data_IF_824224543410
#
_entry.id   IF_824224543410
#
_cell.length_a   1.000
_cell.length_b   1.000
_cell.length_c   1.000
_cell.angle_alpha   90.00
_cell.angle_beta   90.00
_cell.angle_gamma   90.00
#
_symmetry.space_group_name_H-M   'P 1'
#
loop_
_entity.id
_entity.type
_entity.pdbx_description
1 polymer ?
#
# COMPACT_ATOMS: atom_id res chain seq x y z
N UNK A 1 -18.10 14.03 -29.17
CA UNK A 1 -17.88 14.45 -27.36
C UNK A 1 -19.59 14.85 -27.27
N UNK A 2 -19.66 14.90 -25.76
CA UNK A 2 -20.87 15.29 -25.70
C UNK A 2 -20.78 16.11 -24.70
N UNK A 3 -21.20 17.66 -25.04
CA UNK A 3 -20.78 18.87 -24.24
C UNK A 3 -22.26 18.87 -23.28
N UNK A 4 -21.64 19.75 -22.01
CA UNK A 4 -22.97 20.15 -20.90
C UNK A 4 -21.98 21.42 -20.78
N UNK A 5 -23.19 22.65 -21.76
CA UNK A 5 -23.28 23.82 -21.81
C UNK A 5 -24.36 24.96 -20.93
N UNK A 6 -24.44 25.49 -20.55
CA UNK A 6 -25.58 26.89 -20.08
C UNK A 6 -25.60 27.35 -21.46
N UNK A 7 -26.51 27.88 -22.10
CA UNK A 7 -26.62 28.12 -23.46
C UNK A 7 -27.69 29.65 -23.10
N UNK A 8 -27.07 30.87 -23.42
CA UNK A 8 -27.71 31.94 -23.12
C UNK A 8 -28.11 32.17 -24.51
N UNK A 9 -28.56 31.72 -25.29
CA UNK A 9 -29.03 31.76 -26.78
C UNK A 9 -29.97 30.96 -26.94
N UNK A 10 -30.93 30.72 -27.40
CA UNK A 10 -31.86 29.37 -28.46
C UNK A 10 -31.04 28.96 -29.08
N UNK A 11 -30.78 27.28 -28.93
CA UNK A 11 -29.82 26.40 -29.34
C UNK A 11 -30.77 25.81 -30.27
N UNK A 12 -30.83 25.73 -31.57
CA UNK A 12 -31.57 24.79 -32.44
C UNK A 12 -30.91 23.21 -32.57
N UNK A 13 -31.66 22.20 -32.46
CA UNK A 13 -30.61 21.03 -31.84
C UNK A 13 -31.40 20.26 -33.60
N UNK A 14 -30.51 19.84 -34.24
CA UNK A 14 -30.60 18.67 -35.35
C UNK A 14 -30.58 17.96 -35.06
N UNK A 15 -31.74 16.85 -35.66
CA UNK A 15 -32.51 15.81 -35.23
C UNK A 15 -31.92 14.87 -36.20
N UNK A 16 -31.14 13.73 -34.95
CA UNK A 16 -30.80 13.20 -35.88
C UNK A 16 -31.64 11.57 -36.41
N UNK A 17 -31.21 10.85 -37.81
CA UNK A 17 -32.41 10.22 -38.17
C UNK A 17 -32.45 8.70 -37.19
N UNK A 18 -33.69 8.59 -37.29
CA UNK A 18 -34.38 7.32 -36.61
C UNK A 18 -34.31 5.55 -37.68
N UNK A 19 -33.39 6.12 -38.66
CA UNK A 19 -33.02 4.94 -39.62
C UNK A 19 -31.30 4.70 -40.04
N UNK A 20 -30.85 4.14 -40.35
CA UNK A 20 -29.73 3.64 -40.83
C UNK A 20 -29.41 4.74 -42.16
N UNK A 21 -28.91 5.67 -43.38
CA UNK A 21 -28.46 5.99 -44.46
C UNK A 21 -28.53 4.95 -45.73
N UNK A 22 -28.71 5.26 -46.94
CA UNK A 22 -29.24 3.67 -48.06
C UNK A 22 -28.09 3.98 -48.72
N UNK A 23 -27.67 3.21 -49.45
CA UNK A 23 -26.84 2.97 -50.64
C UNK A 23 -28.01 3.88 -51.87
N UNK A 24 -26.93 4.87 -52.72
CA UNK A 24 -28.09 6.14 -53.18
C UNK A 24 -28.44 6.71 -52.80
N UNK A 25 -28.89 6.64 -51.44
CA UNK A 25 -29.17 8.04 -50.79
C UNK A 25 -28.40 9.81 -51.12
N UNK A 26 -29.11 10.55 -51.64
CA UNK A 26 -28.71 11.68 -51.61
C UNK A 26 -28.30 11.99 -49.93
N UNK A 27 -27.27 12.75 -49.89
CA UNK A 27 -26.74 13.68 -48.24
C UNK A 27 -26.23 14.55 -48.73
N UNK A 28 -26.23 15.33 -47.74
CA UNK A 28 -25.83 17.09 -47.86
C UNK A 28 -24.87 17.25 -46.42
N UNK A 29 -23.36 17.77 -46.63
CA UNK A 29 -22.58 18.13 -45.24
C UNK A 29 -22.88 19.56 -44.98
N UNK A 30 -23.34 19.58 -43.91
CA UNK A 30 -23.73 20.91 -43.18
C UNK A 30 -22.24 21.79 -42.49
N UNK A 31 -21.46 22.58 -43.73
CA UNK A 31 -19.88 23.06 -42.48
C UNK A 31 -20.14 23.92 -41.94
N UNK A 32 -19.29 24.21 -40.67
CA UNK A 32 -18.99 25.01 -39.53
C UNK A 32 -19.74 26.12 -40.43
N UNK A 33 -20.06 28.14 -40.45
CA UNK A 33 -19.81 28.85 -40.93
C UNK A 33 -20.54 30.42 -40.28
N UNK A 34 -19.83 31.11 -40.13
CA UNK A 34 -20.40 32.12 -39.51
C UNK A 34 -21.23 32.86 -40.90
N UNK A 35 -21.14 32.74 -41.71
CA UNK A 35 -21.91 33.58 -42.96
C UNK A 35 -23.28 33.23 -42.43
N UNK A 36 -24.34 34.27 -43.27
CA UNK A 36 -25.65 33.67 -42.78
C UNK A 36 -26.42 32.79 -44.18
N UNK A 37 -25.19 32.56 -45.11
CA UNK A 37 -25.55 31.72 -46.24
C UNK A 37 -24.46 30.44 -46.44
N UNK A 38 -24.90 29.27 -45.51
CA UNK A 38 -23.46 28.35 -46.02
C UNK A 38 -23.86 27.29 -47.00
N UNK A 39 -23.08 27.39 -47.74
CA UNK A 39 -22.85 26.17 -49.01
C UNK A 39 -22.79 25.35 -48.72
N UNK A 40 -23.56 24.06 -48.70
CA UNK A 40 -23.06 22.65 -48.46
C UNK A 40 -23.17 21.92 -49.66
N UNK A 41 -21.84 20.73 -48.71
CA UNK A 41 -21.35 20.05 -50.47
C UNK A 41 -22.66 19.09 -50.43
N UNK A 42 -22.79 18.72 -51.26
CA UNK A 42 -24.05 17.04 -51.28
C UNK A 42 -23.57 16.06 -52.53
N UNK A 43 -23.57 14.93 -52.35
CA UNK A 43 -23.38 13.55 -52.61
C UNK A 43 -24.07 12.65 -52.51
N UNK A 44 -23.92 11.07 -52.78
CA UNK A 44 -24.96 10.36 -52.39
C UNK A 44 -23.63 9.08 -51.38
N UNK A 45 -24.45 7.88 -50.99
CA UNK A 45 -23.48 7.35 -50.26
C UNK A 45 -23.57 5.96 -50.75
N UNK A 46 -22.33 5.56 -50.78
CA UNK A 46 -22.11 4.68 -52.25
C UNK A 46 -21.74 3.44 -51.65
N UNK A 47 -21.30 3.94 -50.34
CA UNK A 47 -21.40 2.05 -49.78
C UNK A 47 -21.75 2.54 -47.84
N UNK A 48 -21.81 1.36 -47.90
CA UNK A 48 -22.02 1.32 -45.76
C UNK A 48 -21.51 -0.12 -45.47
N UNK A 49 -20.64 0.37 -44.44
CA UNK A 49 -20.14 -0.80 -43.56
C UNK A 49 -20.65 -0.70 -42.21
N UNK A 50 -20.99 -1.97 -41.89
CA UNK A 50 -21.57 -2.36 -40.55
C UNK A 50 -20.18 -2.33 -39.30
N UNK A 51 -19.63 -1.58 -38.47
CA UNK A 51 -18.96 -1.46 -37.54
C UNK A 51 -19.15 -2.52 -36.37
N UNK A 52 -19.94 -2.23 -35.89
CA UNK A 52 -20.79 -3.27 -34.89
C UNK A 52 -22.29 -2.82 -34.58
N UNK A 53 -22.55 -3.22 -33.68
CA UNK A 53 -24.30 -3.46 -33.49
C UNK A 53 -25.37 -2.03 -33.83
N UNK A 54 -25.75 -2.10 -34.91
CA UNK A 54 -26.68 -0.41 -35.53
C UNK A 54 -25.30 0.35 -35.46
N UNK A 55 -24.02 0.16 -35.35
CA UNK A 55 -23.08 1.33 -35.78
C UNK A 55 -22.55 1.53 -37.40
N UNK A 56 -23.04 2.38 -38.39
CA UNK A 56 -22.67 2.04 -39.88
C UNK A 56 -21.76 2.86 -39.99
N UNK A 57 -20.86 2.85 -40.99
CA UNK A 57 -19.69 3.48 -41.93
C UNK A 57 -20.20 4.00 -43.01
N UNK A 58 -20.45 5.02 -43.90
CA UNK A 58 -20.67 5.30 -44.73
C UNK A 58 -19.24 5.78 -45.04
N UNK A 59 -19.55 5.68 -46.47
CA UNK A 59 -18.71 5.93 -47.82
C UNK A 59 -19.73 7.38 -48.61
N UNK A 60 -19.00 8.25 -48.92
CA UNK A 60 -19.69 9.01 -49.65
C UNK A 60 -19.23 9.36 -50.67
N UNK A 61 -19.63 9.53 -52.19
CA UNK A 61 -19.66 10.07 -53.51
C UNK A 61 -19.57 11.65 -53.44
N UNK A 62 -18.75 12.40 -52.95
CA UNK A 62 -18.10 13.32 -52.55
C UNK A 62 -16.72 13.77 -52.04
N UNK A 63 -16.22 14.76 -52.11
CA UNK A 63 -15.17 14.96 -51.49
C UNK A 63 -15.79 16.34 -50.25
N UNK A 64 -14.99 16.30 -49.58
CA UNK A 64 -15.10 17.07 -48.36
C UNK A 64 -13.62 18.08 -47.87
N UNK A 65 -14.17 18.75 -47.56
CA UNK A 65 -12.66 19.35 -47.01
C UNK A 65 -12.24 19.33 -45.70
N UNK A 66 -10.75 19.54 -45.27
CA UNK A 66 -10.51 19.35 -43.38
C UNK A 66 -11.29 20.29 -42.46
N UNK A 67 -11.44 20.98 -42.76
CA UNK A 67 -12.54 22.06 -41.59
C UNK A 67 -14.39 21.67 -41.79
N UNK A 68 -14.49 20.33 -42.52
CA UNK A 68 -15.89 19.71 -42.18
C UNK A 68 -15.87 18.44 -41.43
N UNK A 69 -14.63 18.02 -41.09
CA UNK A 69 -14.71 16.84 -40.04
C UNK A 69 -15.33 17.11 -39.16
N UNK A 70 -16.29 15.99 -38.31
CA UNK A 70 -17.23 16.00 -37.11
C UNK A 70 -18.73 16.99 -37.77
N UNK A 71 -18.47 17.86 -38.99
CA UNK A 71 -20.09 18.32 -39.48
C UNK A 71 -20.82 17.42 -39.97
N UNK A 72 -22.38 18.07 -39.87
CA UNK A 72 -23.03 16.61 -39.69
C UNK A 72 -23.43 16.12 -41.36
N UNK A 73 -23.86 15.07 -41.45
CA UNK A 73 -24.44 14.46 -42.49
C UNK A 73 -25.36 14.47 -43.04
N UNK A 74 -26.54 15.19 -43.42
CA UNK A 74 -28.02 14.99 -43.77
C UNK A 74 -28.22 14.82 -44.76
N UNK A 75 -29.93 13.96 -44.54
CA UNK A 75 -30.69 13.55 -45.64
C UNK A 75 -31.48 14.35 -46.07
N UNK A 76 -32.36 14.38 -47.37
CA UNK A 76 -33.34 14.87 -47.94
C UNK A 76 -34.49 15.95 -46.64
N UNK A 77 -34.71 15.44 -45.72
CA UNK A 77 -35.27 15.65 -44.46
C UNK A 77 -34.82 16.59 -43.71
N UNK A 78 -33.29 16.93 -43.74
CA UNK A 78 -32.88 17.53 -42.52
C UNK A 78 -32.69 17.21 -41.49
N UNK A 79 -32.21 15.85 -41.36
CA UNK A 79 -32.14 14.89 -39.95
C UNK A 79 -30.91 14.36 -40.09
N UNK A 80 -29.80 14.32 -39.28
CA UNK A 80 -28.57 14.37 -39.09
C UNK A 80 -28.68 12.14 -39.81
N UNK A 81 -27.94 11.91 -40.40
CA UNK A 81 -27.30 10.70 -40.79
C UNK A 81 -26.21 10.08 -40.46
N UNK A 82 -25.25 11.01 -40.26
CA UNK A 82 -23.79 10.65 -39.67
C UNK A 82 -22.77 12.14 -39.17
N UNK A 83 -21.65 11.57 -38.81
CA UNK A 83 -20.55 12.43 -38.87
C UNK A 83 -19.77 12.65 -39.98
N UNK A 84 -18.91 13.53 -40.45
CA UNK A 84 -17.58 13.63 -41.70
C UNK A 84 -16.34 12.89 -40.69
N UNK A 85 -15.64 12.15 -41.23
CA UNK A 85 -14.77 11.23 -40.58
C UNK A 85 -13.46 12.37 -41.30
N UNK A 86 -12.48 12.71 -40.44
CA UNK A 86 -10.65 12.76 -41.24
C UNK A 86 -10.42 11.59 -42.68
N UNK A 87 -10.58 12.46 -43.55
CA UNK A 87 -9.57 11.45 -44.36
C UNK A 87 -8.25 11.44 -44.66
N UNK A 88 -7.38 10.88 -44.51
CA UNK A 88 -6.14 10.66 -44.81
C UNK A 88 -5.56 10.31 -45.73
N UNK A 89 -6.21 10.24 -46.44
CA UNK A 89 -5.88 10.14 -48.22
C UNK A 89 -6.63 11.52 -48.68
N UNK A 90 -5.93 12.51 -48.99
CA UNK A 90 -5.65 14.07 -49.69
C UNK A 90 -6.46 14.00 -51.10
N UNK A 91 -5.96 12.92 -52.13
CA UNK A 91 -6.31 12.65 -53.33
C UNK A 91 -7.49 12.07 -52.92
N UNK A 92 -8.32 11.41 -52.50
CA UNK A 92 -9.71 10.53 -52.60
C UNK A 92 -10.40 11.47 -52.78
N UNK A 93 -11.40 11.22 -53.88
CA UNK A 93 -12.67 11.62 -54.30
C UNK A 93 -14.02 11.77 -53.45
N UNK A 94 -13.27 10.51 -52.72
CA UNK A 94 -14.51 9.81 -51.69
C UNK A 94 -14.21 10.73 -50.44
N UNK A 95 -15.28 10.89 -49.54
CA UNK A 95 -15.38 11.44 -48.42
C UNK A 95 -16.27 10.00 -47.42
N UNK A 96 -15.97 10.27 -45.71
CA UNK A 96 -16.29 9.45 -45.22
C UNK A 96 -16.79 9.62 -43.86
N UNK A 97 -18.35 9.09 -43.12
CA UNK A 97 -19.04 9.41 -42.26
C UNK A 97 -19.32 8.14 -41.37
N UNK A 98 -19.29 9.00 -39.91
CA UNK A 98 -19.42 7.85 -39.28
C UNK A 98 -21.19 7.72 -38.68
N UNK A 99 -21.85 6.64 -39.16
CA UNK A 99 -23.51 6.86 -38.71
C UNK A 99 -23.35 7.60 -37.02
N UNK A 100 -24.73 8.22 -37.50
CA UNK A 100 -25.38 9.02 -36.10
C UNK A 100 -25.44 8.26 -34.64
N UNK A 101 -26.34 7.35 -34.75
CA UNK A 101 -26.12 5.66 -34.00
C UNK A 101 -24.82 5.31 -32.94
N UNK A 102 -23.84 5.43 -33.30
CA UNK A 102 -22.56 5.91 -33.04
C UNK A 102 -22.23 6.84 -31.99
N UNK A 103 -22.59 8.26 -32.42
CA UNK A 103 -22.69 8.64 -31.58
C UNK A 103 -23.59 8.83 -30.21
N UNK A 104 -24.61 8.55 -30.76
CA UNK A 104 -25.18 7.80 -29.47
C UNK A 104 -24.97 7.22 -28.68
N UNK A 105 -24.24 6.23 -29.21
CA UNK A 105 -24.08 5.24 -28.26
C UNK A 105 -22.89 5.59 -26.96
N UNK A 106 -22.17 6.72 -27.92
CA UNK A 106 -21.12 7.07 -26.52
C UNK A 106 -21.10 7.48 -25.54
N UNK A 107 -20.98 6.86 -24.33
CA UNK A 107 -21.00 7.14 -22.99
C UNK A 107 -19.40 7.42 -22.47
N UNK A 108 -19.49 8.55 -21.33
CA UNK A 108 -18.64 8.46 -20.46
C UNK A 108 -18.18 7.28 -19.34
N UNK A 109 -17.50 6.19 -19.36
CA UNK A 109 -17.53 5.69 -18.53
C UNK A 109 -16.15 5.52 -17.26
N UNK A 110 -16.45 5.17 -16.25
CA UNK A 110 -15.01 4.68 -15.49
C UNK A 110 -13.70 4.85 -15.98
N UNK A 111 -13.35 4.02 -16.80
CA UNK A 111 -12.36 3.72 -17.68
C UNK A 111 -11.94 4.89 -18.29
N UNK A 112 -13.07 6.05 -19.15
CA UNK A 112 -12.14 6.94 -19.33
C UNK A 112 -11.71 8.24 -18.97
N UNK A 113 -11.31 8.04 -17.34
CA UNK A 113 -10.72 8.71 -16.47
C UNK A 113 -9.09 8.47 -17.05
N UNK A 114 -8.65 7.30 -17.36
CA UNK A 114 -7.48 6.89 -18.11
C UNK A 114 -7.13 6.68 -20.11
N UNK A 115 -8.52 7.43 -20.33
CA UNK A 115 -8.27 7.14 -21.95
C UNK A 115 -7.07 8.25 -22.24
N UNK A 116 -5.75 8.24 -22.88
CA UNK A 116 -5.26 9.18 -23.62
C UNK A 116 -5.98 9.95 -24.45
N UNK A 117 -6.67 10.10 -25.43
CA UNK A 117 -7.22 10.66 -26.36
C UNK A 117 -8.64 12.02 -25.51
N UNK A 118 -8.64 11.38 -24.48
CA UNK A 118 -9.68 12.18 -23.98
C UNK A 118 -9.09 12.88 -23.09
N UNK A 119 -7.96 12.55 -23.06
CA UNK A 119 -6.73 13.65 -21.42
C UNK A 119 -6.12 14.67 -21.88
N UNK A 120 -6.09 14.26 -23.66
CA UNK A 120 -5.47 15.12 -24.33
C UNK A 120 -6.23 15.96 -24.95
N UNK A 121 -7.97 16.35 -24.96
CA UNK A 121 -8.36 17.24 -25.43
C UNK A 121 -8.91 17.99 -24.29
N UNK A 122 -8.59 19.30 -24.38
CA UNK A 122 -8.62 20.08 -23.77
C UNK A 122 -9.74 21.13 -22.89
N UNK A 123 -10.91 19.91 -23.58
CA UNK A 123 -12.37 20.02 -23.02
C UNK A 123 -12.85 19.37 -21.96
N UNK A 124 -13.37 19.66 -20.51
CA UNK A 124 -13.75 19.18 -19.58
C UNK A 124 -14.89 18.07 -19.56
N UNK A 125 -14.77 16.93 -19.03
CA UNK A 125 -15.28 15.68 -18.99
C UNK A 125 -16.15 15.90 -17.93
N UNK A 126 -17.54 15.62 -17.97
CA UNK A 126 -18.53 15.40 -17.16
C UNK A 126 -18.62 13.60 -16.74
N UNK A 127 -19.18 13.39 -15.90
CA UNK A 127 -19.04 12.03 -14.79
C UNK A 127 -19.95 11.56 -15.75
N UNK A 128 -19.53 10.52 -15.38
CA UNK A 128 -20.67 8.98 -15.96
C UNK A 128 -21.94 9.33 -14.89
N UNK A 129 -22.79 9.21 -16.21
CA UNK A 129 -24.07 8.97 -15.31
C UNK A 129 -24.94 8.13 -14.83
N UNK A 130 -24.01 6.72 -14.58
CA UNK A 130 -24.14 5.95 -13.78
C UNK A 130 -23.23 6.00 -12.11
N UNK A 131 -24.06 6.06 -10.83
CA UNK A 131 -23.09 6.50 -9.87
C UNK A 131 -22.14 5.63 -9.60
N UNK A 132 -21.56 4.10 -9.63
CA UNK A 132 -21.29 2.99 -9.45
C UNK A 132 -19.76 3.54 -10.41
N UNK A 133 -20.20 3.96 -11.97
CA UNK A 133 -19.40 4.22 -12.29
C UNK A 133 -18.27 5.44 -12.58
N UNK A 134 -19.50 6.29 -11.62
CA UNK A 134 -18.82 7.96 -11.31
C UNK A 134 -17.88 7.62 -10.34
N UNK A 135 -18.36 6.36 -9.35
CA UNK A 135 -17.41 6.97 -8.42
C UNK A 135 -16.53 6.29 -8.78
N UNK A 136 -16.16 5.10 -9.29
CA UNK A 136 -15.05 4.22 -9.92
C UNK A 136 -13.91 5.29 -10.65
N UNK A 137 -14.59 6.29 -11.62
CA UNK A 137 -14.18 7.28 -12.15
C UNK A 137 -13.00 8.36 -11.41
N UNK A 138 -14.04 9.04 -9.90
CA UNK A 138 -13.13 9.59 -9.12
C UNK A 138 -12.00 8.36 -8.92
N UNK A 139 -12.08 7.42 -8.56
CA UNK A 139 -11.11 6.69 -8.20
C UNK A 139 -9.74 6.90 -8.82
N UNK A 140 -9.89 6.42 -9.66
CA UNK A 140 -9.34 7.13 -11.25
C UNK A 140 -8.78 7.96 -11.79
N UNK A 141 -9.28 9.29 -11.17
CA UNK A 141 -8.72 10.63 -11.19
C UNK A 141 -7.74 10.96 -10.51
N UNK A 142 -8.18 10.60 -9.37
CA UNK A 142 -7.24 11.13 -8.26
C UNK A 142 -5.78 10.90 -8.55
N UNK A 143 -5.69 10.12 -9.00
CA UNK A 143 -3.85 10.18 -9.28
C UNK A 143 -3.14 11.36 -10.60
N UNK A 144 -4.32 11.39 -11.08
CA UNK A 144 -4.24 12.40 -12.81
C UNK A 144 -4.46 13.80 -12.66
N UNK A 145 -5.33 13.92 -11.31
CA UNK A 145 -5.38 15.30 -11.17
C UNK A 145 -4.93 16.10 -10.33
N UNK A 146 -4.99 17.71 -10.69
CA UNK A 146 -4.09 18.60 -9.35
C UNK A 146 -5.33 18.03 -8.48
N UNK A 147 -4.79 18.74 -7.41
CA UNK A 147 -5.76 19.00 -6.00
C UNK A 147 -6.96 19.92 -6.34
N UNK A 148 -6.78 21.16 -7.09
CA UNK A 148 -7.72 21.46 -7.27
C UNK A 148 -9.30 21.57 -8.35
N UNK A 149 -8.40 20.75 -9.12
CA UNK A 149 -9.35 19.76 -10.50
C UNK A 149 -9.84 18.68 -9.63
N UNK A 150 -9.16 17.96 -9.03
CA UNK A 150 -10.13 16.94 -8.24
C UNK A 150 -10.86 17.21 -7.13
N UNK A 151 -10.45 18.18 -6.52
CA UNK A 151 -12.04 19.08 -5.65
C UNK A 151 -13.00 19.32 -6.57
N UNK A 152 -12.87 19.93 -7.57
CA UNK A 152 -13.57 20.38 -8.49
C UNK A 152 -14.79 19.39 -8.19
N UNK A 153 -13.89 18.33 -9.62
CA UNK A 153 -14.80 16.53 -9.70
C UNK A 153 -15.34 16.36 -8.58
N UNK A 154 -15.01 16.24 -7.28
CA UNK A 154 -15.76 16.24 -6.34
C UNK A 154 -17.11 16.74 -5.77
N UNK A 155 -17.15 18.30 -6.22
CA UNK A 155 -18.43 19.23 -6.21
C UNK A 155 -18.95 18.59 -6.72
N UNK A 156 -18.74 18.28 -8.14
CA UNK A 156 -19.94 18.16 -9.06
C UNK A 156 -20.21 16.27 -8.91
N UNK A 157 -19.88 15.45 -8.48
CA UNK A 157 -20.13 14.27 -7.99
C UNK A 157 -21.01 14.39 -6.32
N UNK A 158 -20.86 14.79 -5.72
CA UNK A 158 -21.71 15.47 -4.65
C UNK A 158 -23.22 16.13 -5.32
N UNK A 159 -23.06 17.18 -6.11
CA UNK A 159 -24.05 17.87 -6.72
C UNK A 159 -25.07 16.87 -7.47
N UNK A 160 -24.47 16.13 -7.92
CA UNK A 160 -25.46 14.41 -8.82
C UNK A 160 -25.05 13.65 -8.06
N UNK A 161 -24.96 13.23 -7.19
CA UNK A 161 -25.24 12.22 -6.31
C UNK A 161 -25.09 12.43 -4.58
N UNK A 162 -26.03 13.22 -4.19
CA UNK A 162 -25.89 14.19 -2.89
C UNK A 162 -26.44 13.10 -1.82
N UNK A 163 -26.65 11.69 -1.59
CA UNK A 163 -26.81 10.87 -0.94
C UNK A 163 -26.01 9.93 -1.17
N UNK A 164 -24.81 10.07 -1.42
CA UNK A 164 -23.54 9.42 -1.79
C UNK A 164 -22.79 9.65 -0.89
N UNK A 165 -22.65 9.02 0.02
CA UNK A 165 -21.25 9.26 1.84
C UNK A 165 -20.09 9.46 1.20
N UNK A 166 -19.73 8.43 0.11
CA UNK A 166 -18.09 8.65 -0.23
C UNK A 166 -17.93 9.33 -0.66
N UNK A 167 -18.55 10.20 -1.80
CA UNK A 167 -18.51 11.41 -1.63
C UNK A 167 -17.90 12.59 -1.10
N UNK A 168 -18.56 12.81 0.17
CA UNK A 168 -18.14 13.81 1.53
C UNK A 168 -17.26 13.74 1.88
N UNK A 169 -16.98 11.74 2.09
CA UNK A 169 -15.58 11.48 2.78
C UNK A 169 -14.85 11.62 1.54
N UNK A 170 -14.54 11.56 0.75
CA UNK A 170 -13.34 11.81 -0.26
C UNK A 170 -12.81 13.40 -0.51
N UNK A 171 -14.05 14.27 -0.24
CA UNK A 171 -13.71 15.74 0.06
C UNK A 171 -13.23 15.92 0.96
N UNK A 172 -13.61 15.45 2.32
CA UNK A 172 -13.16 15.74 3.55
C UNK A 172 -11.58 15.34 3.16
N UNK A 173 -11.01 14.00 2.85
CA UNK A 173 -9.96 14.10 3.00
C UNK A 173 -8.98 14.99 1.91
N UNK A 174 -9.46 15.15 1.17
CA UNK A 174 -8.88 16.40 -0.11
C UNK A 174 -9.09 17.83 0.75
N UNK A 175 -9.88 18.20 1.63
CA UNK A 175 -9.34 19.32 2.38
C UNK A 175 -8.45 19.13 3.45
N UNK A 176 -8.69 17.95 4.30
CA UNK A 176 -7.27 17.23 5.55
C UNK A 176 -6.20 17.73 4.42
N UNK A 177 -6.08 17.49 3.69
CA UNK A 177 -4.85 17.44 2.38
C UNK A 177 -4.32 18.94 2.08
N UNK A 178 -5.43 19.94 2.40
CA UNK A 178 -4.90 21.65 2.58
C UNK A 178 -3.73 21.50 3.81
N UNK A 179 -3.99 21.50 5.20
CA UNK A 179 -3.55 21.32 6.36
C UNK A 179 -3.56 22.49 6.67
N UNK A 180 -4.57 23.05 6.61
CA UNK A 180 -4.92 24.78 7.34
C UNK A 180 -6.52 24.87 7.99
N UNK A 181 -6.27 25.29 9.17
CA UNK A 181 -8.30 25.29 9.91
C UNK A 181 -9.23 25.67 8.95
N UNK A 182 -9.50 26.76 7.92
CA UNK A 182 -10.01 26.41 6.92
C UNK A 182 -10.64 25.89 5.93
N UNK A 183 -9.71 24.48 6.23
CA UNK A 183 -10.33 23.62 5.15
C UNK A 183 -10.34 22.67 6.16
N UNK A 184 -9.49 22.62 7.05
CA UNK A 184 -10.35 21.49 8.11
C UNK A 184 -11.73 21.62 8.83
N UNK A 185 -12.36 22.75 8.83
CA UNK A 185 -13.43 22.88 9.22
C UNK A 185 -14.38 22.50 8.34
N UNK A 186 -13.97 22.77 6.66
CA UNK A 186 -14.88 22.23 5.84
C UNK A 186 -14.70 20.87 5.66
N UNK A 187 -13.80 20.01 6.16
CA UNK A 187 -14.13 18.42 6.02
C UNK A 187 -14.48 18.14 7.17
N UNK A 188 -15.04 19.02 8.43
CA UNK A 188 -15.64 18.38 9.60
C UNK A 188 -16.84 18.63 9.04
N UNK A 189 -17.67 19.27 8.29
CA UNK A 189 -18.76 20.02 7.55
C UNK A 189 -19.41 18.69 7.04
N UNK A 190 -18.52 17.76 5.99
CA UNK A 190 -18.40 16.98 5.23
C UNK A 190 -18.67 15.40 5.68
N UNK A 191 -17.36 15.26 6.97
CA UNK A 191 -17.80 14.21 7.72
C UNK A 191 -19.12 14.30 8.64
N UNK A 192 -19.62 15.43 8.99
CA UNK A 192 -21.03 15.57 9.33
C UNK A 192 -22.22 14.57 8.29
N UNK A 193 -21.39 15.10 7.16
CA UNK A 193 -23.03 15.18 6.46
C UNK A 193 -23.04 13.50 6.11
N UNK A 194 -21.63 12.84 5.88
CA UNK A 194 -21.32 11.99 4.95
C UNK A 194 -21.77 11.00 6.20
N UNK A 195 -22.02 10.91 7.45
CA UNK A 195 -22.50 10.36 8.66
C UNK A 195 -23.99 10.67 8.30
N UNK A 196 -24.34 11.92 7.99
CA UNK A 196 -25.83 11.62 8.29
C UNK A 196 -26.59 11.22 7.11
N UNK A 197 -26.00 11.01 5.95
CA UNK A 197 -26.42 10.18 4.37
C UNK A 197 -26.20 8.99 4.34
N UNK A 198 -25.18 8.27 4.97
CA UNK A 198 -24.93 6.98 5.07
C UNK A 198 -26.20 6.50 5.31
N UNK A 199 -26.54 5.18 4.90
CA UNK A 199 -28.04 4.02 5.46
C UNK A 199 -27.39 3.66 6.57
N UNK A 200 -25.81 2.42 6.28
CA UNK A 200 -25.14 2.10 8.03
C UNK A 200 -24.57 3.10 8.42
N UNK A 201 -24.71 3.10 9.91
CA UNK A 201 -24.49 4.03 10.48
C UNK A 201 -23.32 3.77 11.02
N UNK A 202 -23.07 1.88 11.12
CA UNK A 202 -21.91 1.55 11.97
C UNK A 202 -20.79 1.65 11.29
N UNK A 203 -20.70 1.51 9.57
CA UNK A 203 -20.06 1.96 8.51
C UNK A 203 -19.37 3.47 8.65
N UNK A 204 -20.54 4.38 8.62
CA UNK A 204 -20.34 5.93 8.49
C UNK A 204 -19.58 5.94 9.90
N UNK A 205 -20.11 5.66 11.14
CA UNK A 205 -19.08 6.15 12.10
C UNK A 205 -17.44 5.77 12.15
N UNK A 206 -17.65 4.28 11.25
CA UNK A 206 -16.15 3.32 11.11
C UNK A 206 -15.37 4.49 10.63
N UNK A 207 -15.87 5.35 9.16
CA UNK A 207 -15.09 6.17 8.44
C UNK A 207 -14.43 7.11 8.96
N UNK A 208 -15.83 7.39 9.89
CA UNK A 208 -15.33 8.82 10.42
C UNK A 208 -14.29 8.34 11.94
N UNK A 209 -14.20 7.39 12.34
CA UNK A 209 -12.96 7.21 13.03
C UNK A 209 -12.12 6.54 12.71
N UNK A 210 -11.96 5.95 11.43
CA UNK A 210 -10.76 5.70 10.38
C UNK A 210 -9.90 7.33 10.03
N UNK A 211 -10.93 8.04 9.59
CA UNK A 211 -10.35 9.23 9.24
C UNK A 211 -9.49 10.11 10.20
N UNK A 212 -10.68 10.11 11.50
CA UNK A 212 -9.92 10.82 12.61
C UNK A 212 -8.21 10.31 13.22
N UNK A 213 -8.82 9.05 12.98
CA UNK A 213 -7.66 7.72 13.60
C UNK A 213 -6.09 8.22 12.68
N UNK A 214 -6.23 8.21 11.33
CA UNK A 214 -4.96 8.50 10.71
C UNK A 214 -4.97 9.98 10.72
N UNK A 215 -5.58 10.93 10.58
CA UNK A 215 -5.35 12.13 10.85
C UNK A 215 -4.33 12.15 11.75
N UNK A 216 -4.46 12.05 13.43
CA UNK A 216 -3.67 11.73 14.66
C UNK A 216 -2.41 11.25 14.10
N UNK A 217 -2.20 10.27 13.50
CA UNK A 217 -1.10 9.29 13.78
C UNK A 217 -0.35 10.46 12.69
N UNK A 218 -0.55 11.11 11.04
CA UNK A 218 -0.12 11.98 10.73
C UNK A 218 0.38 13.55 11.00
N UNK A 219 -0.01 13.19 12.23
CA UNK A 219 0.30 15.07 13.01
C UNK A 219 2.09 14.97 13.56
N UNK A 220 2.40 13.90 14.01
CA UNK A 220 3.84 13.33 14.29
C UNK A 220 4.14 14.05 15.72
N UNK A 221 3.05 14.65 16.53
CA UNK A 221 3.25 15.50 17.83
C UNK A 221 3.00 16.72 17.53
N UNK A 222 2.63 17.60 15.81
CA UNK A 222 1.64 18.36 16.41
C UNK A 222 0.18 18.52 16.83
N UNK A 223 -0.12 20.12 17.34
CA UNK A 223 -1.07 20.30 17.81
C UNK A 223 -2.18 19.59 16.77
N UNK A 224 -3.71 18.67 17.34
CA UNK A 224 -4.50 18.52 16.41
C UNK A 224 -5.66 20.06 15.91
N UNK A 225 -6.33 19.41 14.82
CA UNK A 225 -7.70 20.70 14.93
C UNK A 225 -8.84 20.51 15.80
N UNK A 226 -9.02 21.34 16.51
CA UNK A 226 -10.57 21.15 17.50
C UNK A 226 -10.24 19.80 18.19
N UNK A 227 -11.21 18.95 18.12
CA UNK A 227 -11.30 17.82 18.46
C UNK A 227 -11.23 16.48 18.14
N UNK A 228 -10.28 16.82 17.09
CA UNK A 228 -9.90 15.47 16.03
C UNK A 228 -8.81 15.24 16.98
N UNK A 229 -8.87 14.08 18.00
CA UNK A 229 -8.06 13.31 19.06
C UNK A 229 -8.44 12.16 18.88
N UNK A 230 -7.55 11.49 19.28
CA UNK A 230 -7.63 9.81 19.93
C UNK A 230 -8.65 9.27 20.37
N UNK A 231 -9.09 10.00 21.54
CA UNK A 231 -10.35 9.97 22.13
C UNK A 231 -11.95 10.24 21.00
N UNK A 232 -11.91 11.31 20.45
CA UNK A 232 -12.87 11.08 19.62
C UNK A 232 -13.02 10.05 18.29
N UNK A 233 -11.71 9.71 17.89
CA UNK A 233 -11.77 8.34 17.27
C UNK A 233 -12.07 7.15 18.15
N UNK A 234 -11.44 7.02 19.45
CA UNK A 234 -12.28 5.82 20.06
C UNK A 234 -13.70 6.02 20.28
N UNK A 235 -14.53 7.37 20.46
CA UNK A 235 -15.81 7.53 20.50
C UNK A 235 -16.44 6.89 19.61
N UNK A 236 -15.63 7.44 18.21
CA UNK A 236 -16.95 7.18 16.99
C UNK A 236 -16.58 5.69 16.73
N UNK A 237 -15.39 5.14 16.89
CA UNK A 237 -15.38 3.32 16.85
C UNK A 237 -16.42 3.18 17.74
N UNK A 238 -16.24 2.87 18.70
CA UNK A 238 -17.61 2.77 19.87
C UNK A 238 -18.86 3.11 19.20
N UNK A 239 -19.14 3.97 18.81
CA UNK A 239 -20.59 3.98 18.32
C UNK A 239 -20.67 3.43 17.23
N UNK A 240 -20.03 2.92 16.17
CA UNK A 240 -19.88 2.01 15.08
C UNK A 240 -20.38 0.00 15.77
N UNK A 241 -19.43 0.36 16.83
CA UNK A 241 -19.65 -1.17 17.82
C UNK A 241 -21.04 -1.18 18.46
N UNK A 242 -21.74 -0.06 18.18
CA UNK A 242 -22.97 -0.49 19.37
C UNK A 242 -24.06 -0.46 17.84
N UNK A 243 -23.95 -0.26 17.02
CA UNK A 243 -24.75 -0.13 16.00
C UNK A 243 -24.66 -1.56 14.96
N UNK A 244 -23.81 -1.97 14.82
CA UNK A 244 -23.39 -4.02 14.68
C UNK A 244 -21.45 -3.94 15.17
N UNK A 245 -21.54 -5.32 14.94
CA UNK A 245 -20.24 -5.36 15.54
C UNK A 245 -19.71 -6.41 14.75
N UNK A 246 -19.01 -6.09 13.67
CA UNK A 246 -17.74 -6.26 12.75
C UNK A 246 -16.42 -6.17 13.19
N UNK A 247 -15.83 -7.57 12.61
CA UNK A 247 -14.19 -7.67 13.05
C UNK A 247 -13.61 -6.64 12.84
N UNK A 248 -14.25 -5.90 11.67
CA UNK A 248 -13.24 -4.77 10.95
C UNK A 248 -13.43 -3.82 12.30
N UNK A 249 -14.52 -3.16 12.55
CA UNK A 249 -14.75 -2.83 13.49
C UNK A 249 -13.42 -2.31 15.09
N UNK A 250 -13.72 -4.03 15.40
CA UNK A 250 -12.70 -4.37 15.98
C UNK A 250 -11.44 -3.91 16.42
N UNK A 251 -11.18 -4.14 15.33
CA UNK A 251 -9.45 -4.38 14.21
C UNK A 251 -9.20 -2.65 14.73
N UNK A 252 -9.70 -1.96 14.29
CA UNK A 252 -9.46 -0.03 14.24
C UNK A 252 -9.53 0.26 15.75
N UNK A 253 -10.62 -0.22 16.24
CA UNK A 253 -10.66 -0.13 18.12
C UNK A 253 -9.40 -0.66 18.96
N UNK A 254 -8.98 -1.85 18.31
CA UNK A 254 -7.57 -2.01 18.93
C UNK A 254 -6.26 -1.86 18.73
N UNK A 255 -6.35 -0.80 16.88
CA UNK A 255 -5.26 -0.02 16.83
C UNK A 255 -5.99 1.42 17.30
N UNK A 256 -6.73 1.94 17.78
CA UNK A 256 -6.66 3.12 18.57
C UNK A 256 -6.40 2.94 19.87
N UNK A 257 -6.69 1.71 20.52
CA UNK A 257 -5.97 1.81 21.85
C UNK A 257 -4.87 1.21 21.69
N UNK A 258 -3.94 0.43 21.32
CA UNK A 258 -2.89 0.18 20.56
C UNK A 258 -2.19 1.53 20.34
N UNK A 259 -2.44 2.48 19.89
CA UNK A 259 -1.92 3.73 19.76
C UNK A 259 -2.21 4.89 21.08
N UNK A 260 -3.04 4.82 22.02
CA UNK A 260 -3.01 5.35 23.17
C UNK A 260 -2.40 4.54 24.38
N UNK A 261 -1.66 3.72 24.19
CA UNK A 261 -0.51 2.51 25.13
C UNK A 261 -1.57 2.18 26.00
N UNK A 262 -3.66 1.88 25.70
CA UNK A 262 -4.09 0.42 26.59
C UNK A 262 -3.59 -0.66 25.74
N UNK A 263 -3.30 -0.99 26.21
CA UNK A 263 -3.09 -2.28 25.84
C UNK A 263 -3.70 -3.72 26.07
N UNK A 264 -4.25 -3.79 27.72
CA UNK A 264 -5.31 -4.59 28.20
C UNK A 264 -6.84 -4.57 27.17
N UNK A 265 -7.37 -3.50 26.72
CA UNK A 265 -8.34 -2.63 25.95
C UNK A 265 -7.68 -2.95 24.43
N UNK A 266 -6.69 -2.83 23.66
CA UNK A 266 -6.83 -2.74 22.93
C UNK A 266 -5.95 -4.99 22.66
N UNK A 267 -5.84 -5.47 23.17
CA UNK A 267 -5.59 -7.03 23.30
C UNK A 267 -7.05 -7.68 23.17
N UNK A 268 -8.05 -7.02 24.11
CA UNK A 268 -9.52 -7.72 24.62
C UNK A 268 -10.06 -7.15 22.58
N UNK A 269 -9.81 -6.32 21.95
CA UNK A 269 -10.37 -5.47 20.64
C UNK A 269 -9.75 -6.57 19.79
N UNK A 270 -8.80 -7.11 19.68
CA UNK A 270 -7.99 -7.82 19.01
C UNK A 270 -8.90 -9.30 18.96
N UNK A 271 -8.60 -9.71 20.36
CA UNK A 271 -9.34 -10.66 20.52
C UNK A 271 -10.74 -11.16 20.15
N UNK A 272 -11.57 -10.16 20.15
CA UNK A 272 -12.81 -10.20 19.27
C UNK A 272 -12.90 -10.32 18.04
N UNK A 273 -11.47 -9.50 17.28
CA UNK A 273 -11.46 -9.99 15.60
C UNK A 273 -10.80 -11.33 15.74
N UNK A 274 -9.88 -11.98 16.58
CA UNK A 274 -9.63 -13.26 16.53
C UNK A 274 -10.75 -14.23 16.41
N UNK A 275 -11.97 -14.11 17.33
CA UNK A 275 -13.11 -14.75 16.64
C UNK A 275 -13.78 -14.48 16.50
N UNK A 276 -13.49 -13.53 14.93
CA UNK A 276 -14.86 -13.20 14.19
C UNK A 276 -14.42 -14.04 12.40
N UNK A 277 -14.66 -14.20 11.44
CA UNK A 277 -14.32 -14.27 10.37
C UNK A 277 -13.14 -13.79 9.80
N UNK A 278 -13.09 -12.91 10.27
CA UNK A 278 -11.90 -11.68 9.61
C UNK A 278 -10.54 -12.02 10.68
N UNK A 279 -10.31 -13.38 11.39
CA UNK A 279 -9.66 -14.14 11.70
C UNK A 279 -8.17 -14.76 11.18
N UNK A 280 -6.82 -13.77 11.28
CA UNK A 280 -6.27 -13.70 9.96
C UNK A 280 -4.47 -14.25 11.08
N UNK A 281 -3.25 -14.34 10.14
CA UNK A 281 -2.38 -14.34 10.59
C UNK A 281 -2.13 -12.96 11.34
N UNK A 282 -2.10 -11.79 10.89
CA UNK A 282 -2.11 -10.31 11.18
C UNK A 282 -2.78 -9.85 12.08
N UNK A 283 -3.92 -10.27 12.20
CA UNK A 283 -4.90 -10.63 13.83
C UNK A 283 -4.48 -10.98 15.14
N UNK A 284 -3.93 -12.54 14.84
CA UNK A 284 -3.25 -12.82 15.95
C UNK A 284 -2.16 -12.40 16.63
N UNK A 285 -0.95 -12.48 15.29
CA UNK A 285 0.40 -11.21 15.43
C UNK A 285 0.00 -10.02 16.76
N UNK A 286 -1.47 -9.14 15.97
CA UNK A 286 -1.05 -7.73 16.86
C UNK A 286 -1.92 -8.40 18.18
N UNK A 287 -2.77 -9.32 18.69
CA UNK A 287 -2.65 -9.63 19.81
C UNK A 287 -1.52 -10.09 20.50
N UNK A 288 -0.72 -10.96 20.03
CA UNK A 288 0.28 -11.47 20.21
C UNK A 288 1.32 -10.40 20.75
N UNK A 289 1.56 -9.23 19.83
CA UNK A 289 2.40 -7.89 20.71
C UNK A 289 2.04 -7.26 21.50
N UNK A 290 0.30 -7.13 21.23
CA UNK A 290 0.16 -6.41 22.43
C UNK A 290 0.08 -7.23 23.76
N UNK A 291 -0.39 -8.40 23.92
CA UNK A 291 -0.17 -9.51 24.88
C UNK A 291 1.25 -9.29 25.62
N UNK A 292 2.63 -8.96 24.82
CA UNK A 292 3.81 -8.81 25.21
C UNK A 292 3.85 -7.49 26.18
N UNK A 293 3.23 -6.56 25.70
CA UNK A 293 3.41 -5.25 26.54
C UNK A 293 2.25 -5.01 27.77
N UNK A 294 1.62 -6.01 28.10
CA UNK A 294 0.91 -5.98 29.17
C UNK A 294 1.55 -6.46 30.37
N UNK A 295 1.61 -5.79 31.91
CA UNK A 295 2.28 -6.13 32.60
C UNK A 295 2.06 -7.38 33.20
N UNK A 296 3.02 -8.11 33.40
CA UNK A 296 2.85 -9.17 33.90
C UNK A 296 1.73 -10.62 33.37
N UNK A 297 1.70 -10.10 32.07
CA UNK A 297 1.10 -10.84 30.77
C UNK A 297 1.92 -12.59 30.75
N UNK A 298 1.77 -13.60 30.40
CA UNK A 298 2.21 -15.08 30.25
C UNK A 298 2.87 -14.53 28.82
N UNK A 299 3.84 -14.72 28.83
CA UNK A 299 4.72 -15.27 27.58
C UNK A 299 4.01 -16.15 26.58
N UNK A 300 3.63 -17.63 27.70
CA UNK A 300 3.41 -18.63 26.89
C UNK A 300 2.12 -18.10 26.55
N UNK A 301 0.86 -17.77 26.62
CA UNK A 301 -0.16 -17.17 26.33
C UNK A 301 0.26 -16.04 24.71
N UNK A 302 1.21 -15.43 24.64
CA UNK A 302 1.53 -14.39 23.29
C UNK A 302 1.97 -15.74 22.76
N UNK A 303 2.93 -16.84 22.92
CA UNK A 303 3.95 -17.57 21.97
C UNK A 303 2.55 -18.60 21.47
N UNK A 304 1.62 -18.88 22.33
CA UNK A 304 -0.18 -19.58 21.46
C UNK A 304 -0.52 -19.07 20.85
N UNK A 305 -0.94 -17.59 20.83
CA UNK A 305 -1.64 -16.61 19.72
C UNK A 305 -0.22 -16.29 18.42
N UNK A 306 0.84 -16.54 19.03
CA UNK A 306 1.49 -17.09 17.64
C UNK A 306 1.92 -18.00 17.02
N UNK A 307 1.19 -19.57 17.29
CA UNK A 307 1.30 -20.58 16.98
C UNK A 307 -0.22 -20.86 16.23
N UNK A 308 -1.14 -19.72 16.70
CA UNK A 308 -2.54 -19.51 15.86
C UNK A 308 -2.10 -18.83 14.63
N UNK A 309 -1.62 -17.65 14.84
CA UNK A 309 -0.78 -16.86 13.44
C UNK A 309 -0.56 -17.86 12.07
N UNK A 310 0.65 -18.59 13.00
CA UNK A 310 1.34 -19.62 11.90
C UNK A 310 0.96 -20.60 11.23
N UNK A 311 -0.42 -21.42 12.20
CA UNK A 311 -1.54 -22.30 11.76
C UNK A 311 -1.78 -21.60 10.80
N UNK A 312 -2.59 -20.30 10.33
CA UNK A 312 -3.13 -19.93 8.89
C UNK A 312 -2.19 -20.38 7.85
N UNK A 313 -1.11 -20.57 7.89
CA UNK A 313 -0.28 -21.02 6.86
C UNK A 313 -0.28 -22.59 6.87
N UNK A 314 0.07 -23.38 5.58
CA UNK A 314 0.28 -24.94 5.38
C UNK A 314 1.78 -24.70 5.36
N UNK A 315 2.82 -26.06 5.66
CA UNK A 315 4.02 -26.41 5.46
C UNK A 315 3.87 -26.82 3.92
N UNK A 316 4.75 -26.51 3.28
CA UNK A 316 5.96 -25.90 3.29
C UNK A 316 5.90 -24.07 3.49
N UNK A 317 6.32 -23.96 4.50
CA UNK A 317 5.77 -22.36 4.64
C UNK A 317 6.53 -21.69 3.56
N UNK A 318 5.89 -20.77 3.00
CA UNK A 318 6.58 -19.53 2.12
C UNK A 318 6.92 -18.31 2.65
N UNK A 319 6.93 -17.26 2.11
CA UNK A 319 7.58 -16.06 2.33
C UNK A 319 6.32 -15.20 2.96
N UNK A 320 5.15 -14.98 2.89
CA UNK A 320 4.10 -14.81 3.38
C UNK A 320 3.84 -15.19 5.22
N UNK A 321 4.65 -16.57 5.27
CA UNK A 321 4.48 -16.99 6.81
C UNK A 321 5.79 -16.36 7.49
N UNK A 322 6.90 -16.06 6.36
CA UNK A 322 7.98 -15.44 7.67
C UNK A 322 7.77 -15.00 8.77
N UNK A 323 7.44 -13.64 8.35
CA UNK A 323 7.70 -12.92 9.60
C UNK A 323 6.73 -13.40 10.72
N UNK A 324 5.80 -14.41 10.54
CA UNK A 324 5.41 -14.88 11.91
C UNK A 324 6.35 -15.93 12.88
N UNK A 325 6.73 -16.74 11.74
CA UNK A 325 7.59 -17.76 12.25
C UNK A 325 8.99 -17.14 13.04
N UNK A 326 9.78 -16.14 12.58
CA UNK A 326 10.78 -15.35 12.75
C UNK A 326 10.27 -14.80 14.46
N UNK A 327 9.29 -14.19 14.34
CA UNK A 327 8.63 -13.52 15.92
C UNK A 327 8.44 -14.38 16.44
N UNK A 328 7.69 -15.81 16.43
CA UNK A 328 7.57 -17.07 17.04
C UNK A 328 9.00 -17.65 17.75
N UNK A 329 10.05 -17.49 16.63
CA UNK A 329 11.30 -17.89 17.68
C UNK A 329 11.89 -16.74 18.35
N UNK A 330 11.47 -15.46 18.43
CA UNK A 330 11.98 -14.50 19.42
C UNK A 330 11.17 -14.99 20.50
N UNK A 331 9.96 -14.67 20.21
CA UNK A 331 9.16 -15.24 21.64
C UNK A 331 9.66 -16.77 22.40
N UNK A 332 9.70 -17.45 21.46
CA UNK A 332 10.65 -18.87 22.51
C UNK A 332 11.77 -18.60 22.78
N UNK A 333 12.37 -17.98 22.33
CA UNK A 333 14.20 -17.53 22.89
C UNK A 333 13.76 -16.65 24.00
N UNK A 334 13.12 -15.69 24.30
CA UNK A 334 13.21 -15.01 25.11
C UNK A 334 12.10 -15.86 26.60
N UNK A 335 11.48 -16.89 26.00
CA UNK A 335 10.61 -17.67 27.14
C UNK A 335 11.72 -18.98 27.16
N UNK A 336 12.81 -19.00 26.96
CA UNK A 336 14.35 -19.79 26.51
C UNK A 336 13.44 -21.16 26.49
N UNK A 337 12.85 -21.59 25.50
CA UNK A 337 12.38 -22.47 24.63
C UNK A 337 13.06 -22.33 23.93
N UNK A 338 14.70 -22.65 23.87
CA UNK A 338 15.90 -22.45 22.97
C UNK A 338 15.81 -23.72 22.03
N UNK A 339 15.25 -24.74 21.52
CA UNK A 339 15.32 -25.89 20.99
C UNK A 339 14.04 -25.69 19.90
N UNK A 340 12.63 -25.23 20.24
CA UNK A 340 11.87 -24.71 19.89
C UNK A 340 12.04 -23.57 19.01
N UNK A 341 12.71 -22.60 19.36
CA UNK A 341 13.27 -21.11 18.52
C UNK A 341 14.23 -21.71 17.85
N UNK A 342 15.04 -22.35 17.70
CA UNK A 342 15.74 -22.69 16.80
C UNK A 342 14.97 -23.54 15.51
N UNK A 343 14.03 -24.49 15.79
CA UNK A 343 13.36 -25.29 14.94
C UNK A 343 12.32 -23.74 14.18
N UNK A 344 12.01 -23.14 14.69
CA UNK A 344 11.22 -22.00 13.63
C UNK A 344 12.23 -20.92 13.44
N UNK A 345 13.32 -20.31 13.39
CA UNK A 345 14.41 -20.12 12.98
C UNK A 345 14.45 -20.58 11.83
N UNK A 346 15.11 -22.24 11.59
CA UNK A 346 14.95 -22.61 10.20
C UNK A 346 13.69 -22.96 9.35
N UNK A 347 12.78 -22.89 9.79
CA UNK A 347 11.25 -22.47 9.15
C UNK A 347 11.41 -21.41 8.43
N UNK A 348 11.94 -20.14 9.35
CA UNK A 348 11.88 -18.73 8.96
C UNK A 348 12.79 -19.04 7.42
N UNK A 349 14.27 -19.50 7.65
CA UNK A 349 14.88 -19.53 6.89
C UNK A 349 14.64 -20.68 5.53
N UNK A 350 13.93 -20.97 5.60
CA UNK A 350 13.37 -22.32 4.73
C UNK A 350 12.51 -21.40 3.98
N UNK A 351 11.61 -20.67 4.43
CA UNK A 351 10.26 -20.27 3.72
C UNK A 351 11.07 -18.28 3.31
N UNK A 352 12.22 -18.23 3.52
CA UNK A 352 12.99 -17.59 2.96
C UNK A 352 13.97 -17.52 1.75
N UNK A 353 13.95 -19.20 1.77
CA UNK A 353 15.10 -19.72 0.69
C UNK A 353 16.27 -19.44 0.73
N UNK A 354 17.07 -19.19 2.38
CA UNK A 354 18.14 -19.03 2.50
C UNK A 354 18.71 -17.27 2.06
N UNK A 355 17.12 -16.15 1.84
CA UNK A 355 17.98 -14.87 1.86
C UNK A 355 17.48 -14.46 2.96
N UNK A 356 18.48 -14.60 3.78
CA UNK A 356 18.71 -13.84 5.10
C UNK A 356 19.95 -12.84 5.45
N UNK A 357 19.76 -12.10 6.49
CA UNK A 357 21.01 -11.14 6.51
C UNK A 357 21.82 -12.10 7.21
N UNK A 358 22.89 -11.22 7.23
CA UNK A 358 24.17 -11.66 8.25
C UNK A 358 23.64 -11.63 9.79
N UNK A 359 22.90 -11.22 10.04
CA UNK A 359 22.19 -10.62 11.47
C UNK A 359 21.67 -11.75 11.82
N UNK A 360 21.05 -12.04 10.86
CA UNK A 360 20.07 -13.55 11.01
C UNK A 360 20.89 -14.91 11.47
N UNK A 361 21.65 -15.06 11.01
CA UNK A 361 22.79 -16.32 11.08
C UNK A 361 23.42 -15.88 12.81
N UNK A 362 23.92 -14.77 12.97
CA UNK A 362 23.93 -14.33 14.03
C UNK A 362 23.34 -14.47 14.86
N UNK A 363 21.96 -14.43 15.38
CA UNK A 363 20.81 -14.53 16.10
C UNK A 363 20.17 -16.05 16.29
N UNK A 364 20.37 -16.79 15.39
CA UNK A 364 20.20 -17.79 15.10
C UNK A 364 21.69 -18.74 15.90
N UNK A 365 22.79 -18.45 16.13
CA UNK A 365 23.99 -18.80 16.44
C UNK A 365 23.77 -18.48 17.82
N UNK A 366 23.52 -17.41 18.52
CA UNK A 366 23.57 -17.46 19.98
C UNK A 366 22.54 -18.46 20.74
N UNK A 367 21.17 -18.36 19.79
CA UNK A 367 20.35 -19.28 20.08
C UNK A 367 20.75 -21.02 20.21
N UNK A 368 21.30 -21.22 19.16
CA UNK A 368 22.01 -22.85 19.06
C UNK A 368 22.75 -22.60 20.55
N UNK A 369 24.23 -22.06 20.47
CA UNK A 369 24.76 -22.04 21.49
C UNK A 369 23.99 -22.41 23.18
N UNK A 370 22.73 -21.78 23.08
CA UNK A 370 22.20 -22.22 24.61
C UNK A 370 21.36 -23.65 24.40
N UNK A 371 20.94 -23.91 23.70
CA UNK A 371 20.77 -25.15 23.37
C UNK A 371 21.94 -26.27 23.38
N UNK A 372 23.63 -25.92 22.88
CA UNK A 372 24.08 -26.63 22.98
C UNK A 372 24.85 -27.08 21.46
N UNK A 373 23.69 -26.66 20.29
CA UNK A 373 23.95 -26.84 19.04
C UNK A 373 24.99 -26.63 18.37
N UNK A 374 26.22 -26.77 19.30
CA UNK A 374 27.91 -26.01 18.46
C UNK A 374 27.95 -26.01 17.27
N UNK A 375 28.17 -27.10 16.70
CA UNK A 375 28.13 -27.38 15.36
C UNK A 375 27.50 -26.80 14.01
N UNK A 376 26.08 -26.19 14.94
CA UNK A 376 25.66 -25.81 14.00
C UNK A 376 25.91 -24.36 13.83
N UNK A 377 25.57 -23.65 15.23
CA UNK A 377 26.63 -22.40 15.77
C UNK A 377 27.82 -22.14 15.48
N UNK A 378 28.67 -22.90 15.04
CA UNK A 378 29.41 -22.72 14.14
C UNK A 378 29.58 -22.57 12.86
N UNK A 379 28.67 -22.93 12.10
CA UNK A 379 28.34 -22.89 10.68
C UNK A 379 27.46 -21.24 10.16
N UNK A 380 26.83 -21.46 11.49
CA UNK A 380 26.40 -19.86 11.21
C UNK A 380 26.78 -18.80 11.50
N UNK A 381 28.38 -19.29 12.68
CA UNK A 381 29.03 -17.97 12.57
C UNK A 381 29.86 -17.11 11.74
N UNK A 382 30.13 -18.36 10.53
CA UNK A 382 30.86 -18.71 9.41
C UNK A 382 29.95 -17.77 8.08
N UNK A 383 28.58 -18.39 8.34
CA UNK A 383 28.03 -17.72 7.17
C UNK A 383 27.70 -16.27 7.59
N UNK A 384 27.91 -15.71 8.58
CA UNK A 384 27.69 -14.39 9.00
C UNK A 384 28.97 -13.76 8.51
N UNK A 385 30.09 -14.18 9.16
CA UNK A 385 31.28 -13.50 8.57
C UNK A 385 32.10 -13.87 7.30
N UNK A 386 31.04 -14.45 6.06
CA UNK A 386 31.81 -14.67 4.66
C UNK A 386 30.50 -13.34 4.31
N UNK A 387 29.41 -13.15 4.77
CA UNK A 387 28.80 -11.96 4.47
C UNK A 387 29.18 -10.59 4.49
N UNK A 388 29.61 -10.88 6.08
CA UNK A 388 30.16 -9.32 6.76
C UNK A 388 31.82 -9.41 7.55
N UNK A 389 32.95 -9.82 6.32
CA UNK A 389 34.35 -10.54 7.01
C UNK A 389 34.33 -9.09 8.12
N UNK A 390 34.13 -7.90 7.94
CA UNK A 390 35.04 -6.76 8.57
C UNK A 390 33.88 -6.93 9.71
N UNK A 391 33.12 -7.49 10.58
CA UNK A 391 32.37 -7.42 11.57
C UNK A 391 33.13 -7.82 12.86
N UNK A 392 33.47 -6.46 13.60
CA UNK A 392 34.19 -7.59 14.61
C UNK A 392 33.74 -8.52 15.81
N UNK A 393 32.38 -7.82 16.06
CA UNK A 393 31.19 -8.68 16.62
C UNK A 393 31.50 -9.69 16.19
N UNK A 394 31.27 -10.35 15.47
CA UNK A 394 31.64 -11.64 14.45
C UNK A 394 32.79 -12.53 14.44
N UNK A 395 33.65 -12.11 15.19
CA UNK A 395 34.79 -12.52 14.95
C UNK A 395 35.02 -13.14 16.33
N UNK A 396 34.34 -11.94 17.31
CA UNK A 396 34.77 -12.03 18.98
C UNK A 396 33.66 -13.46 19.11
N UNK A 397 32.32 -13.50 18.95
CA UNK A 397 31.72 -14.46 18.94
C UNK A 397 32.11 -16.18 18.66
N UNK A 398 32.76 -15.75 17.25
CA UNK A 398 33.43 -17.08 16.88
C UNK A 398 34.55 -17.34 17.48
N UNK A 399 35.44 -17.10 18.42
CA UNK A 399 36.11 -16.84 19.31
C UNK A 399 35.78 -17.25 20.87
N UNK A 400 34.18 -17.08 21.09
CA UNK A 400 33.76 -17.75 22.09
C UNK A 400 33.07 -18.96 21.46
N UNK A 401 32.95 -19.26 20.29
CA UNK A 401 31.93 -20.82 20.14
C UNK A 401 32.99 -21.74 20.08
N UNK A 402 34.09 -21.23 19.44
CA UNK A 402 35.09 -22.51 19.37
C UNK A 402 36.24 -22.47 21.30
N UNK A 403 35.93 -21.79 21.98
CA UNK A 403 36.67 -21.56 22.99
C UNK A 403 35.52 -22.46 24.13
N UNK A 404 33.96 -22.62 24.08
CA UNK A 404 33.15 -23.19 24.53
C UNK A 404 33.01 -24.91 24.51
N UNK A 405 33.97 -25.18 23.09
CA UNK A 405 34.20 -26.62 22.45
C UNK A 405 35.50 -27.34 22.91
N UNK A 406 36.29 -26.25 23.21
CA UNK A 406 37.48 -26.22 23.35
C UNK A 406 38.48 -26.58 22.10
N UNK A 407 38.40 -25.70 21.58
CA UNK A 407 39.06 -25.61 20.04
C UNK A 407 39.96 -23.89 20.13
N UNK A 408 41.45 -24.52 21.32
CA UNK A 408 41.77 -23.46 21.48
C UNK A 408 42.68 -22.23 20.21
N UNK A 409 43.11 -23.27 18.93
CA UNK A 409 43.63 -22.78 17.72
C UNK A 409 42.67 -22.22 17.11
N UNK A 410 41.96 -22.36 17.22
CA UNK A 410 40.67 -21.90 15.99
C UNK A 410 40.10 -20.34 16.78
N UNK A 411 40.09 -20.76 18.41
CA UNK A 411 40.05 -19.73 19.41
C UNK A 411 40.86 -18.14 19.02
N UNK A 412 42.41 -18.76 19.44
CA UNK A 412 43.52 -17.64 19.14
C UNK A 412 43.35 -16.72 17.60
N UNK A 413 42.81 -17.91 16.48
CA UNK A 413 42.82 -17.37 14.92
C UNK A 413 41.96 -15.89 15.16
N UNK A 414 40.29 -16.65 15.62
CA UNK A 414 39.44 -15.67 15.53
C UNK A 414 39.43 -14.20 16.46
N UNK A 415 39.87 -14.53 17.81
CA UNK A 415 39.79 -13.38 18.11
C UNK A 415 41.40 -12.66 17.69
N UNK A 416 42.81 -12.91 16.73
CA UNK A 416 43.85 -12.20 17.04
C UNK A 416 42.73 -11.48 15.55
N UNK A 417 42.10 -12.24 14.60
CA UNK A 417 41.33 -11.28 13.52
C UNK A 417 40.46 -10.30 13.93
N UNK A 418 39.78 -10.34 15.60
CA UNK A 418 38.92 -9.58 15.65
C UNK A 418 39.72 -8.01 16.12
N UNK A 419 41.26 -8.64 16.83
CA UNK A 419 41.87 -7.76 17.59
C UNK A 419 42.86 -6.56 16.59
N UNK A 420 42.88 -7.45 14.62
CA UNK A 420 43.62 -6.81 13.77
C UNK A 420 42.45 -5.66 13.26
N UNK A 421 40.90 -5.81 13.56
CA UNK A 421 40.13 -4.93 13.06
C UNK A 421 40.08 -4.13 14.09
N UNK A 422 39.60 -4.32 14.96
CA UNK A 422 39.41 -3.18 16.39
C UNK A 422 40.58 -3.66 17.27
N UNK A 423 41.79 -3.00 17.21
CA UNK A 423 42.86 -3.20 18.30
C UNK A 423 42.30 -2.59 19.58
N UNK A 424 41.09 -1.95 19.70
CA UNK A 424 40.95 -1.62 21.36
C UNK A 424 39.15 -2.35 22.10
N UNK A 425 39.42 -3.82 20.68
CA UNK A 425 38.29 -4.74 21.73
C UNK A 425 38.90 -5.18 23.21
N UNK A 426 38.48 -5.06 24.21
CA UNK A 426 38.53 -5.41 24.95
C UNK A 426 38.34 -6.85 25.95
N UNK A 427 37.12 -7.18 24.79
CA UNK A 427 36.58 -8.38 25.04
C UNK A 427 37.33 -9.53 24.26
N UNK A 428 37.93 -8.98 23.34
CA UNK A 428 38.86 -10.18 22.30
C UNK A 428 40.22 -10.65 23.12
N UNK A 429 40.43 -9.35 23.97
CA UNK A 429 42.18 -9.34 24.53
C UNK A 429 41.95 -10.37 25.52
N UNK A 430 40.50 -10.29 26.31
CA UNK A 430 40.18 -11.06 27.59
C UNK A 430 40.57 -12.46 26.95
N UNK A 431 39.05 -12.89 26.31
CA UNK A 431 39.16 -14.01 25.88
C UNK A 431 40.03 -14.83 25.14
N UNK A 432 41.24 -13.55 23.94
CA UNK A 432 42.66 -14.68 24.22
C UNK A 432 43.25 -14.75 25.29
N UNK A 433 43.59 -13.89 26.43
CA UNK A 433 44.32 -14.16 27.34
C UNK A 433 43.96 -15.19 28.22
N UNK A 434 42.38 -15.09 28.06
CA UNK A 434 41.88 -16.59 28.94
C UNK A 434 42.27 -18.23 28.51
N UNK A 435 41.95 -17.60 26.67
CA UNK A 435 42.53 -19.03 26.30
C UNK A 435 43.69 -19.55 26.28
N UNK A 436 44.61 -18.80 26.04
CA UNK A 436 46.49 -19.09 26.30
C UNK A 436 46.76 -18.81 27.33
N UNK A 437 46.45 -18.67 28.66
CA UNK A 437 46.39 -19.14 30.06
C UNK A 437 46.01 -20.84 30.40
N UNK A 438 45.07 -20.86 29.80
CA UNK A 438 44.11 -22.78 29.10
C UNK A 438 45.69 -23.74 28.85
N UNK A 439 46.02 -22.92 27.92
CA UNK A 439 46.94 -23.56 27.41
C UNK A 439 48.46 -23.69 27.63
N UNK A 440 48.43 -23.01 28.79
CA UNK A 440 50.05 -23.04 29.66
C UNK A 440 50.60 -21.98 28.95
N UNK A 441 50.47 -20.96 28.20
CA UNK A 441 51.10 -20.23 27.84
C UNK A 441 50.65 -19.04 28.62
N UNK A 442 51.34 -18.96 29.93
CA UNK A 442 50.68 -18.30 30.96
C UNK A 442 51.30 -16.60 30.83
N UNK A 443 52.52 -16.27 30.10
CA UNK A 443 53.06 -15.13 29.27
C UNK A 443 52.11 -14.31 28.85
N UNK A 444 52.08 -14.60 28.11
CA UNK A 444 51.23 -13.92 26.84
C UNK A 444 49.92 -13.50 26.82
N UNK A 445 49.34 -15.14 27.67
CA UNK A 445 47.65 -14.76 28.23
C UNK A 445 47.62 -13.55 29.30
N UNK A 446 48.54 -13.77 30.03
CA UNK A 446 48.64 -12.78 31.45
C UNK A 446 49.24 -11.40 30.62
N UNK A 447 49.58 -11.06 29.44
CA UNK A 447 50.16 -9.52 28.85
C UNK A 447 48.51 -9.37 28.23
N UNK A 448 48.08 -10.46 27.22
CA UNK A 448 46.64 -9.72 27.00
C UNK A 448 45.51 -9.68 27.95
N UNK A 449 45.21 -10.39 29.20
CA UNK A 449 44.36 -10.03 30.07
C UNK A 449 44.76 -8.64 30.77
N UNK A 450 45.85 -7.91 30.50
CA UNK A 450 46.30 -6.81 31.31
C UNK A 450 45.82 -5.92 30.14
N UNK A 451 46.21 -6.30 29.11
CA UNK A 451 45.69 -5.41 27.77
C UNK A 451 43.96 -5.34 28.04
N UNK A 452 43.49 -5.74 28.26
CA UNK A 452 41.91 -6.26 28.57
C UNK A 452 41.61 -5.32 29.42
N UNK A 453 42.73 -4.82 30.77
CA UNK A 453 42.04 -3.97 31.64
C UNK A 453 42.54 -2.43 31.34
N UNK A 454 43.76 -2.44 30.46
CA UNK A 454 44.01 -1.21 30.12
C UNK A 454 42.69 -0.67 28.92
N UNK A 455 42.21 -1.30 28.34
CA UNK A 455 41.56 -1.36 27.76
C UNK A 455 40.06 -0.90 28.60
N UNK A 456 39.74 -1.36 29.80
CA UNK A 456 38.59 -1.00 30.56
C UNK A 456 37.83 -2.37 31.20
N UNK A 457 38.08 -3.71 30.43
CA UNK A 457 37.62 -4.83 30.96
C UNK A 457 37.89 -5.36 32.24
N UNK A 458 36.84 -4.75 33.10
CA UNK A 458 36.89 -4.98 34.81
C UNK A 458 36.61 -6.67 34.41
N UNK A 459 36.21 -7.47 34.24
CA UNK A 459 36.16 -9.34 34.47
C UNK A 459 37.39 -9.53 33.88
N UNK A 460 38.35 -8.87 33.26
CA UNK A 460 40.02 -9.74 33.07
C UNK A 460 40.45 -8.93 34.17
N UNK A 461 40.22 -8.30 35.16
CA UNK A 461 41.34 -8.13 36.30
C UNK A 461 41.08 -9.29 37.32
N UNK A 462 39.82 -9.65 37.38
CA UNK A 462 39.40 -10.82 38.62
C UNK A 462 39.88 -12.04 37.83
N UNK A 463 40.58 -12.42 36.20
CA UNK A 463 41.00 -13.60 35.80
C UNK A 463 42.56 -13.15 36.47
N UNK A 464 43.29 -12.04 36.25
CA UNK A 464 44.80 -11.57 36.51
C UNK A 464 44.53 -12.20 37.72
N UNK A 465 43.88 -11.86 38.66
CA UNK A 465 44.20 -12.35 40.64
C UNK A 465 44.18 -13.72 40.46
N UNK A 466 42.69 -14.52 39.41
CA UNK A 466 43.01 -15.94 39.60
C UNK A 466 44.28 -16.77 39.46
N UNK A 467 44.52 -16.14 38.33
CA UNK A 467 46.25 -16.88 37.48
C UNK A 467 47.28 -16.13 38.18
N UNK A 468 47.82 -15.21 38.84
CA UNK A 468 48.93 -14.72 39.82
C UNK A 468 49.11 -15.75 40.71
N UNK A 469 48.34 -16.18 41.32
CA UNK A 469 48.27 -17.53 42.06
C UNK A 469 48.68 -18.38 41.45
#
# INVERSE_FOLDING_TARGET
VKLKTAADKKIVALQPTSRPGAVSETVYVLPYSTQKAASGTHGTISKIDTISNNSFYYTLNMKTGEKTVSCPVMNAEGEVVGLVQKNSDKESTSSYAIGIGYAKSLSITALSANDFTLNTIGIKKGLPEDESQALVYLYMSSSNLSKEEYLNLLNEFIQQYPKNSEGYSRRAICYIGYGDDAHYALAEKDLQTMVEVNENKGDAYYNLSKLLYNYVLGLQGAKPYGDWTMERALKEINTALENDKQGLYYQLQGDIYFAMQKYPEAFASYEAVNRSPLASAASFYAAAKTKELIEGASKKEAIALMDSAVAKYNPPYGKEAAPYLYERARMKAEDKQFREAVVDYNLFHDAMMGQVSSDFYFIREQVEMQCRMYQQAINDINKAIEMEPKNVEYWVEKGSVHLRVNQPEETVKALNKAIELDAKNAVAYRMLGYCQVQQGKKKEGMANLEKAVELGDTVAKNLIEKYKK
#
